data_IF_584678009407
#
_entry.id   IF_584678009407
#
_cell.length_a   1.000
_cell.length_b   1.000
_cell.length_c   1.000
_cell.angle_alpha   90.00
_cell.angle_beta   90.00
_cell.angle_gamma   90.00
#
_symmetry.space_group_name_H-M   'P 1'
#
loop_
_entity.id
_entity.type
_entity.pdbx_description
1 polymer ?
#
# COMPACT_ATOMS: atom_id res chain seq x y z
N UNK A 1 13.51 2.58 17.81
CA UNK A 1 12.51 1.96 17.79
C UNK A 1 12.25 0.66 16.50
N UNK A 2 11.66 -0.31 16.51
CA UNK A 2 11.99 -1.14 15.21
C UNK A 2 10.36 -0.44 14.31
N UNK A 3 10.86 -0.15 13.68
CA UNK A 3 9.18 0.10 12.86
C UNK A 3 8.54 -0.61 11.50
N UNK A 4 7.87 -1.28 11.53
CA UNK A 4 7.37 -1.93 9.96
C UNK A 4 6.25 -1.41 9.44
N UNK A 5 6.33 -1.03 8.08
CA UNK A 5 5.49 -0.52 7.59
C UNK A 5 4.24 -1.57 6.81
N UNK A 6 3.13 -1.11 6.75
CA UNK A 6 1.95 -2.09 5.95
C UNK A 6 1.35 -1.62 4.69
N UNK A 7 1.27 -1.61 3.49
CA UNK A 7 1.13 -0.34 2.95
C UNK A 7 0.18 -1.48 1.65
N UNK A 8 -1.64 -0.71 1.76
CA UNK A 8 -2.46 -1.32 1.40
C UNK A 8 -2.24 -0.83 -0.26
N UNK A 9 -1.96 -1.36 -1.09
CA UNK A 9 -1.39 -1.22 -2.25
C UNK A 9 -2.58 -0.23 -3.39
N UNK A 10 -3.59 -0.82 -2.91
CA UNK A 10 -4.81 -0.31 -4.26
C UNK A 10 -5.68 0.90 -3.10
N UNK A 11 -5.64 0.97 -1.96
CA UNK A 11 -5.94 1.96 -1.28
C UNK A 11 -5.05 3.43 -1.55
N UNK A 12 -3.65 3.14 -1.81
CA UNK A 12 -2.75 4.15 -2.01
C UNK A 12 -2.77 4.39 -3.31
N UNK A 13 -2.77 3.41 -4.42
CA UNK A 13 -3.02 3.71 -6.08
C UNK A 13 -4.23 4.13 -6.27
N UNK A 14 -5.75 4.17 -5.78
CA UNK A 14 -6.69 5.12 -6.39
C UNK A 14 -7.04 6.20 -5.18
N UNK A 15 -5.93 6.49 -4.16
CA UNK A 15 -5.83 7.75 -3.52
C UNK A 15 -5.56 9.05 -4.90
N UNK A 16 -4.17 8.49 -5.16
CA UNK A 16 -2.96 9.34 -6.08
C UNK A 16 -4.15 9.62 -7.38
N UNK A 17 -4.99 8.83 -7.83
CA UNK A 17 -5.51 9.12 -9.10
C UNK A 17 -6.01 10.27 -9.15
N UNK A 18 -6.67 10.54 -7.68
CA UNK A 18 -7.12 12.01 -8.00
C UNK A 18 -6.34 13.39 -7.93
N UNK A 19 -5.33 13.23 -8.27
CA UNK A 19 -4.35 14.36 -8.37
C UNK A 19 -4.13 14.34 -10.24
N UNK A 20 -4.70 13.42 -10.76
CA UNK A 20 -3.97 13.59 -11.65
C UNK A 20 -2.98 13.80 -12.66
N UNK A 21 -2.05 13.11 -11.43
CA UNK A 21 -0.65 13.32 -11.69
C UNK A 21 -0.02 11.84 -12.11
N UNK A 22 0.43 11.09 -13.47
CA UNK A 22 0.93 9.92 -14.04
C UNK A 22 2.12 9.47 -13.08
N UNK A 23 3.04 11.03 -12.84
CA UNK A 23 4.64 11.00 -11.85
C UNK A 23 4.15 9.84 -10.84
N UNK A 24 3.15 10.44 -10.04
CA UNK A 24 2.51 10.12 -8.47
C UNK A 24 2.75 8.30 -8.75
N UNK A 25 2.62 7.84 -9.99
CA UNK A 25 2.47 6.30 -9.81
C UNK A 25 3.34 5.78 -9.80
N UNK A 26 4.63 6.41 -9.33
CA UNK A 26 6.11 5.85 -9.27
C UNK A 26 6.47 6.09 -8.20
N UNK A 27 6.03 5.78 -7.20
CA UNK A 27 6.43 6.13 -5.59
C UNK A 27 7.13 5.25 -5.21
N UNK A 28 8.44 5.98 -4.10
CA UNK A 28 9.49 5.26 -3.41
C UNK A 28 8.29 5.07 -2.35
N UNK A 29 8.01 4.00 -1.55
CA UNK A 29 7.49 3.71 -0.70
C UNK A 29 7.61 3.74 0.61
N UNK A 30 9.27 3.17 0.66
CA UNK A 30 10.38 3.27 1.54
C UNK A 30 10.40 4.94 2.02
N UNK A 31 11.38 5.59 1.04
CA UNK A 31 11.06 6.95 1.39
C UNK A 31 10.05 7.73 2.09
N UNK A 32 9.15 7.46 1.40
CA UNK A 32 7.72 7.83 1.59
C UNK A 32 7.24 7.82 3.26
N UNK A 33 7.40 6.31 3.81
CA UNK A 33 7.68 5.65 5.29
C UNK A 33 8.72 6.44 5.91
N UNK A 34 10.11 6.49 5.58
CA UNK A 34 10.86 7.18 6.19
C UNK A 34 10.38 8.72 6.42
N UNK A 35 9.53 9.28 5.47
CA UNK A 35 9.41 11.06 6.05
C UNK A 35 8.47 11.01 7.03
N UNK A 36 8.11 9.79 7.99
CA UNK A 36 7.46 9.66 8.87
C UNK A 36 7.59 9.42 10.53
N UNK A 37 8.70 9.10 10.15
CA UNK A 37 9.79 8.19 11.15
C UNK A 37 10.41 10.13 12.34
N UNK A 38 10.11 9.21 13.88
CA UNK A 38 10.80 10.46 14.31
C UNK A 38 12.25 9.91 14.67
N UNK A 39 13.04 10.37 15.52
CA UNK A 39 14.05 10.67 16.39
C UNK A 39 14.46 9.24 17.42
N UNK A 40 14.94 8.33 16.61
CA UNK A 40 15.51 7.38 17.07
C UNK A 40 14.54 5.56 16.71
N UNK A 41 13.49 6.29 15.82
CA UNK A 41 12.94 5.31 14.77
C UNK A 41 14.03 4.78 14.09
N UNK A 42 13.78 3.06 13.56
CA UNK A 42 14.33 2.98 12.65
C UNK A 42 12.89 1.53 11.86
N UNK A 43 13.46 1.90 10.27
CA UNK A 43 12.49 1.66 9.36
C UNK A 43 12.73 -0.02 8.76
N UNK A 44 12.73 -1.25 9.31
CA UNK A 44 13.37 -2.19 9.41
C UNK A 44 12.95 -2.74 7.73
N UNK A 45 11.58 -3.06 7.95
CA UNK A 45 10.57 -3.70 6.80
C UNK A 45 9.49 -2.56 6.55
N UNK A 46 9.20 -2.93 5.22
CA UNK A 46 7.88 -2.28 4.07
C UNK A 46 7.54 -3.64 2.97
N UNK A 47 6.08 -3.56 3.69
CA UNK A 47 5.67 -4.37 3.63
C UNK A 47 4.39 -3.72 1.99
N UNK A 48 4.38 -4.45 0.98
CA UNK A 48 3.68 -3.59 -0.11
C UNK A 48 2.61 -5.14 -0.34
N UNK A 49 1.01 -4.63 0.01
CA UNK A 49 0.07 -6.06 -0.27
C UNK A 49 -0.66 -5.24 -2.01
N UNK A 50 -0.43 -5.73 -2.51
CA UNK A 50 -1.02 -5.99 -4.10
C UNK A 50 -1.81 -7.21 -4.45
N UNK A 51 -2.37 -7.35 -5.92
CA UNK A 51 -2.21 -8.35 -7.15
C UNK A 51 -2.26 -7.82 -8.07
N UNK A 52 -1.49 -8.56 -9.02
CA UNK A 52 -1.05 -8.30 -10.55
C UNK A 52 -2.73 -8.46 -11.74
N UNK A 53 -2.87 -7.55 -12.08
CA UNK A 53 -3.81 -7.89 -13.36
C UNK A 53 -3.45 -8.72 -14.31
N UNK A 54 -3.54 -9.90 -14.30
CA UNK A 54 -3.13 -11.03 -15.05
C UNK A 54 -3.78 -10.74 -16.49
N UNK A 55 -5.05 -10.06 -16.57
CA UNK A 55 -5.85 -10.17 -17.90
C UNK A 55 -5.62 -9.28 -18.56
N UNK A 56 -4.82 -8.36 -17.95
CA UNK A 56 -4.67 -6.86 -18.88
C UNK A 56 -3.31 -6.79 -18.93
N UNK A 57 -2.60 -6.77 -20.00
CA UNK A 57 -1.04 -7.41 -20.53
C UNK A 57 -0.18 -5.64 -20.36
N UNK A 58 -0.63 -4.64 -20.29
CA UNK A 58 -0.38 -3.77 -20.58
C UNK A 58 -0.24 -2.78 -19.04
N UNK A 59 -0.96 -2.71 -18.21
CA UNK A 59 -1.52 -2.84 -16.76
C UNK A 59 -0.50 -3.78 -15.86
N UNK A 60 -0.33 -5.36 -16.09
CA UNK A 60 0.62 -5.94 -15.89
C UNK A 60 1.83 -5.48 -16.03
N UNK A 61 2.08 -5.47 -17.37
CA UNK A 61 3.81 -5.30 -17.22
C UNK A 61 3.99 -3.78 -16.67
N UNK A 62 3.09 -2.48 -16.56
CA UNK A 62 3.39 -1.16 -15.77
C UNK A 62 3.37 -1.74 -14.28
N UNK A 63 2.74 -2.75 -13.60
CA UNK A 63 3.08 -2.89 -12.09
C UNK A 63 3.72 -3.91 -11.69
N UNK A 64 4.22 -4.76 -12.47
CA UNK A 64 5.45 -5.70 -12.49
C UNK A 64 6.58 -4.92 -12.61
N UNK A 65 6.98 -3.91 -13.20
CA UNK A 65 7.86 -3.13 -13.28
C UNK A 65 7.93 -2.44 -12.14
N UNK A 66 6.87 -1.55 -11.58
CA UNK A 66 6.65 -1.14 -10.27
C UNK A 66 7.33 -1.69 -8.97
N UNK A 67 6.85 -3.34 -9.02
CA UNK A 67 7.13 -3.72 -8.33
C UNK A 67 8.57 -4.61 -7.46
N UNK A 68 8.86 -5.02 -8.72
CA UNK A 68 10.64 -5.03 -9.35
C UNK A 68 11.42 -3.73 -8.43
N UNK A 69 11.32 -2.31 -8.59
CA UNK A 69 11.13 -1.06 -8.24
C UNK A 69 11.66 -1.30 -7.26
N UNK A 70 10.38 -1.42 -6.38
CA UNK A 70 9.97 -1.07 -5.35
C UNK A 70 11.00 -2.29 -4.94
N UNK A 71 11.34 -3.52 -4.94
CA UNK A 71 12.13 -4.36 -4.08
C UNK A 71 13.57 -3.74 -4.20
N UNK A 72 14.00 -2.93 -5.45
CA UNK A 72 15.23 -2.16 -5.62
C UNK A 72 15.66 -1.28 -4.14
N UNK A 73 14.58 -1.17 -3.82
CA UNK A 73 14.36 -0.01 -2.11
C UNK A 73 14.19 -0.69 -1.31
N UNK A 74 14.33 -2.01 -0.65
CA UNK A 74 14.47 -2.90 -0.20
C UNK A 74 12.51 -2.92 0.37
N UNK A 75 11.57 -2.80 -0.42
CA UNK A 75 10.04 -3.30 -0.07
C UNK A 75 9.87 -4.54 -0.28
N UNK A 76 8.98 -5.00 0.57
CA UNK A 76 8.63 -6.54 0.54
C UNK A 76 7.58 -6.85 -0.25
N UNK A 77 6.99 -6.88 -1.82
CA UNK A 77 5.28 -7.52 -1.79
C UNK A 77 5.10 -8.90 -1.36
N UNK A 78 3.69 -8.85 -0.80
CA UNK A 78 2.94 -9.83 -0.31
C UNK A 78 1.65 -9.60 -1.41
N UNK A 79 1.72 -10.56 -2.73
CA UNK A 79 0.87 -10.53 -3.51
C UNK A 79 -0.34 -11.50 -3.44
N UNK A 80 -1.62 -10.98 -3.54
CA UNK A 80 -3.02 -11.57 -3.56
C UNK A 80 -3.03 -11.68 -4.94
N UNK A 81 -4.18 -12.38 -5.50
CA UNK A 81 -4.49 -12.65 -6.57
C UNK A 81 -6.18 -12.27 -7.42
N UNK A 82 -6.35 -11.74 -8.59
CA UNK A 82 -7.10 -11.50 -9.03
C UNK A 82 -8.18 -12.87 -9.24
N UNK A 83 -9.41 -13.26 -9.17
CA UNK A 83 -10.59 -14.24 -9.44
C UNK A 83 -11.39 -13.67 -10.64
N UNK A 84 -11.65 -14.35 -11.51
CA UNK A 84 -12.63 -13.90 -12.46
C UNK A 84 -14.34 -14.07 -11.87
N UNK A 85 -15.37 -13.21 -11.97
CA UNK A 85 -15.95 -12.89 -11.53
C UNK A 85 -17.29 -13.43 -12.55
N UNK A 86 -18.86 -13.48 -12.30
CA UNK A 86 -19.59 -13.27 -13.48
C UNK A 86 -20.66 -12.77 -13.12
N UNK A 87 -21.09 -11.73 -11.87
CA UNK A 87 -21.84 -11.13 -11.49
C UNK A 87 -23.55 -10.47 -12.58
N UNK A 88 -24.36 -10.82 -12.09
CA UNK A 88 -25.41 -10.63 -13.35
C UNK A 88 -25.91 -9.32 -13.37
N UNK A 89 -25.83 -8.09 -14.08
CA UNK A 89 -26.40 -6.84 -14.14
C UNK A 89 -27.59 -7.16 -13.70
N UNK A 90 -27.46 -5.77 -12.49
CA UNK A 90 -29.00 -5.64 -12.30
C UNK A 90 -30.22 -4.72 -13.18
N UNK A 91 -29.62 -4.67 -13.92
CA UNK A 91 -30.60 -3.43 -14.88
C UNK A 91 -31.02 -4.42 -16.15
N UNK A 92 -30.42 -5.53 -16.97
CA UNK A 92 -30.67 -6.01 -18.17
C UNK A 92 -30.55 -7.58 -17.93
N UNK A 93 -29.81 -8.27 -16.64
CA UNK A 93 -30.20 -9.33 -15.68
C UNK A 93 -29.25 -10.09 -16.47
N UNK A 94 -28.18 -10.13 -17.72
CA UNK A 94 -27.16 -10.28 -18.45
C UNK A 94 -25.85 -10.88 -17.46
N UNK A 95 -25.28 -11.54 -17.80
CA UNK A 95 -23.91 -12.31 -16.35
C UNK A 95 -23.12 -11.39 -17.71
N UNK A 96 -22.38 -10.78 -17.04
CA UNK A 96 -21.01 -9.98 -17.74
C UNK A 96 -19.44 -10.74 -17.05
N UNK A 97 -18.49 -10.85 -17.50
CA UNK A 97 -17.28 -11.39 -16.72
C UNK A 97 -16.37 -9.90 -16.17
N UNK A 98 -16.24 -10.21 -14.84
CA UNK A 98 -15.44 -8.91 -14.13
C UNK A 98 -13.98 -9.99 -13.37
N UNK A 99 -13.43 -9.14 -12.63
CA UNK A 99 -12.83 -9.85 -12.20
C UNK A 99 -12.70 -9.04 -10.67
N UNK A 100 -12.47 -9.55 -9.51
CA UNK A 100 -12.55 -9.17 -8.17
C UNK A 100 -10.92 -9.56 -7.53
N UNK A 101 -10.24 -8.25 -7.16
CA UNK A 101 -9.12 -8.40 -6.32
C UNK A 101 -9.62 -9.36 -4.80
N UNK A 102 -8.84 -10.33 -4.54
CA UNK A 102 -8.70 -11.12 -3.57
C UNK A 102 -7.17 -11.32 -2.71
N UNK A 103 -7.79 -11.72 -1.23
CA UNK A 103 -6.61 -11.44 -0.34
C UNK A 103 -5.61 -10.69 0.09
N UNK A 104 -5.82 -9.21 -0.70
CA UNK A 104 -5.05 -8.25 0.04
C UNK A 104 -5.34 -7.71 1.68
N UNK A 105 -6.36 -7.70 2.26
CA UNK A 105 -6.71 -6.95 3.47
C UNK A 105 -6.57 -7.91 4.47
N UNK A 106 -6.47 -9.47 4.05
CA UNK A 106 -6.42 -10.64 4.56
C UNK A 106 -4.91 -10.87 5.22
N UNK A 107 -4.30 -10.13 3.97
CA UNK A 107 -2.80 -10.88 4.07
C UNK A 107 -2.41 -9.35 4.97
N UNK A 108 -2.76 -8.39 4.48
CA UNK A 108 -2.21 -7.25 5.88
C UNK A 108 -2.84 -7.90 6.89
N UNK A 109 -3.95 -8.22 7.25
CA UNK A 109 -4.44 -8.65 9.09
C UNK A 109 -2.95 -9.03 9.40
N UNK A 110 -2.84 -11.09 8.82
CA UNK A 110 -2.40 -11.81 8.69
C UNK A 110 -0.94 -11.73 9.26
N UNK A 111 -0.31 -11.18 7.87
CA UNK A 111 1.21 -9.95 8.49
C UNK A 111 1.39 -9.43 9.55
N UNK A 112 0.61 -8.12 9.69
CA UNK A 112 0.62 -7.22 10.97
C UNK A 112 0.53 -8.44 12.29
N UNK A 113 -0.30 -9.23 12.22
CA UNK A 113 -0.55 -9.85 13.89
C UNK A 113 0.72 -10.63 14.01
N UNK A 114 0.97 -11.87 12.89
CA UNK A 114 2.20 -12.66 12.80
C UNK A 114 3.85 -11.78 13.24
N UNK A 115 3.52 -10.66 12.81
CA UNK A 115 4.81 -9.83 13.35
C UNK A 115 4.65 -8.97 14.71
N UNK A 116 3.67 -8.82 14.97
CA UNK A 116 3.53 -8.55 16.07
C UNK A 116 3.60 -9.79 17.38
N UNK A 117 3.01 -10.78 17.01
CA UNK A 117 3.43 -11.68 17.87
C UNK A 117 4.78 -12.48 17.97
N UNK A 118 5.45 -12.18 16.60
CA UNK A 118 7.19 -12.77 16.15
C UNK A 118 8.07 -11.37 17.39
N UNK A 119 7.20 -10.02 17.61
CA UNK A 119 8.02 -9.27 18.67
C UNK A 119 9.01 -8.32 17.19
N UNK A 120 8.66 -8.62 15.56
CA UNK A 120 9.23 -7.75 15.00
C UNK A 120 9.28 -6.47 14.70
N UNK A 121 8.53 -5.81 15.40
CA UNK A 121 8.56 -4.31 15.41
C UNK A 121 8.46 -3.79 16.93
N UNK A 122 8.31 -2.69 17.39
CA UNK A 122 8.06 -1.78 18.20
C UNK A 122 7.05 -1.21 18.24
N UNK A 123 6.60 -0.60 16.75
CA UNK A 123 5.84 0.80 16.02
C UNK A 123 4.78 -0.02 14.70
N UNK A 124 4.13 0.05 14.37
CA UNK A 124 3.85 -0.25 13.11
C UNK A 124 3.38 1.01 12.06
N UNK A 125 3.14 1.06 10.81
CA UNK A 125 2.77 2.14 10.61
C UNK A 125 2.03 1.61 9.24
N UNK A 126 0.37 1.50 9.10
CA UNK A 126 -0.76 1.14 8.46
C UNK A 126 -1.09 2.40 7.51
N UNK A 127 -0.94 1.92 6.27
CA UNK A 127 -1.17 2.63 5.18
C UNK A 127 -2.29 2.13 4.61
N UNK A 128 -3.71 2.62 4.57
CA UNK A 128 -4.99 2.77 4.32
C UNK A 128 -5.96 3.09 4.51
N UNK A 129 -6.97 3.16 4.16
CA UNK A 129 -8.47 4.00 4.47
C UNK A 129 -9.44 2.65 4.33
N UNK A 130 -8.97 1.39 4.09
CA UNK A 130 -10.41 0.59 4.46
C UNK A 130 -10.66 0.02 5.73
N UNK A 131 -12.01 0.84 6.54
CA UNK A 131 -12.29 0.46 7.48
C UNK A 131 -12.34 -1.66 7.86
N UNK A 132 -12.56 -2.43 7.48
CA UNK A 132 -12.25 -3.39 7.28
C UNK A 132 -11.28 -4.22 8.20
N UNK A 133 -10.10 -3.49 8.82
CA UNK A 133 -8.56 -3.69 9.20
C UNK A 133 -9.08 -3.09 10.53
N UNK A 134 -9.99 -2.21 10.82
CA UNK A 134 -10.07 -1.88 12.18
C UNK A 134 -10.00 -2.63 13.50
N UNK A 135 -10.83 -4.23 13.01
CA UNK A 135 -10.62 -5.44 13.85
C UNK A 135 -9.20 -5.91 13.98
N UNK A 136 -8.55 -5.28 13.09
CA UNK A 136 -6.97 -5.78 13.52
C UNK A 136 -6.22 -4.96 14.10
N UNK A 137 -6.45 -3.76 14.29
CA UNK A 137 -6.27 -3.11 15.14
C UNK A 137 -6.48 -2.63 16.30
N UNK A 138 -7.78 -3.34 16.64
CA UNK A 138 -8.27 -3.27 17.88
C UNK A 138 -7.17 -4.56 18.61
N UNK A 139 -7.46 -5.69 18.20
CA UNK A 139 -6.48 -6.48 18.48
C UNK A 139 -5.12 -6.95 18.34
N UNK A 140 -4.48 -6.11 17.93
CA UNK A 140 -3.24 -5.60 17.56
C UNK A 140 -2.89 -4.90 19.26
N UNK A 141 -3.68 -3.97 19.74
CA UNK A 141 -3.96 -2.95 20.76
C UNK A 141 -4.08 -3.98 22.41
N UNK A 142 -5.41 -4.54 21.84
CA UNK A 142 -5.50 -5.48 23.18
C UNK A 142 -4.41 -6.39 23.75
N UNK A 143 -4.11 -7.35 22.73
CA UNK A 143 -2.75 -8.58 22.64
C UNK A 143 -1.52 -7.98 22.86
N UNK A 144 -1.32 -6.67 22.87
CA UNK A 144 0.42 -6.08 22.51
C UNK A 144 0.22 -4.68 22.97
N UNK A 145 -0.54 -4.46 23.92
CA UNK A 145 -0.89 -2.55 23.85
C UNK A 145 0.68 -1.60 23.73
N UNK A 146 2.15 -2.63 23.90
CA UNK A 146 3.56 -1.35 23.97
C UNK A 146 3.48 -1.06 22.05
N UNK A 147 2.86 -1.84 21.39
CA UNK A 147 3.02 -1.53 20.07
C UNK A 147 1.99 -1.02 19.28
N UNK A 148 2.26 0.58 19.14
CA UNK A 148 0.99 1.80 18.59
C UNK A 148 1.67 1.25 16.81
N UNK A 149 0.31 1.37 16.59
CA UNK A 149 -0.04 1.50 15.43
C UNK A 149 -0.55 2.55 15.02
N UNK A 150 0.19 2.91 14.12
CA UNK A 150 0.17 4.75 13.44
C UNK A 150 -0.53 4.55 11.90
N UNK A 151 -1.85 5.07 11.72
CA UNK A 151 -2.45 5.05 10.66
C UNK A 151 -1.88 6.09 9.69
N UNK A 152 -1.17 5.94 8.72
CA UNK A 152 -1.03 6.69 7.43
C UNK A 152 -2.17 6.68 6.49
N UNK A 153 -2.94 8.14 6.28
CA UNK A 153 -3.76 8.05 5.66
C UNK A 153 -3.72 7.98 4.43
N UNK A 154 -4.05 8.05 3.20
CA UNK A 154 -3.84 8.26 1.70
C UNK A 154 -4.50 9.54 1.73
N UNK A 155 -3.96 10.21 0.48
CA UNK A 155 -4.41 11.60 0.16
C UNK A 155 -6.17 11.61 -0.05
N UNK A 156 -6.49 12.35 0.61
CA UNK A 156 -7.90 12.53 0.23
C UNK A 156 -8.51 11.47 0.37
N UNK A 157 -8.48 10.82 1.58
CA UNK A 157 -9.23 9.68 2.07
C UNK A 157 -9.47 9.41 3.56
N UNK A 158 -9.37 10.34 4.41
CA UNK A 158 -9.16 11.16 5.61
C UNK A 158 -10.94 10.70 6.06
N UNK A 159 -11.81 11.21 4.72
CA UNK A 159 -13.66 10.85 5.03
C UNK A 159 -13.98 9.32 5.13
N UNK A 160 -12.75 8.84 4.57
CA UNK A 160 -13.49 7.13 4.65
C UNK A 160 -12.93 6.12 5.91
N UNK A 161 -12.22 7.15 6.60
CA UNK A 161 -11.24 6.44 8.00
C UNK A 161 -11.48 6.53 9.45
N UNK A 162 -12.67 6.88 9.10
CA UNK A 162 -12.89 7.67 10.86
C UNK A 162 -13.18 6.49 11.80
N UNK A 163 -13.23 5.32 11.66
CA UNK A 163 -13.23 4.27 12.53
C UNK A 163 -11.99 3.30 12.79
N UNK A 164 -11.13 4.02 12.03
CA UNK A 164 -9.41 3.97 11.65
C UNK A 164 -8.84 4.71 12.48
N UNK A 165 -9.00 6.01 12.72
CA UNK A 165 -8.82 7.37 13.07
C UNK A 165 -9.17 6.89 14.61
N UNK A 166 -10.27 6.69 14.93
CA UNK A 166 -10.41 6.36 16.15
C UNK A 166 -10.15 5.01 16.88
N UNK A 167 -9.60 4.13 16.36
CA UNK A 167 -8.70 3.39 16.71
C UNK A 167 -7.42 2.95 16.48
N UNK A 168 -6.78 3.49 15.81
CA UNK A 168 -5.21 3.71 15.79
C UNK A 168 -5.03 4.51 17.05
N UNK A 169 -3.20 4.04 17.29
CA UNK A 169 -2.80 4.93 18.32
C UNK A 169 -2.61 6.47 18.20
N UNK A 170 -2.27 6.90 16.76
CA UNK A 170 -2.26 8.01 16.27
C UNK A 170 -2.36 8.41 14.55
N UNK A 171 -2.50 9.12 14.19
CA UNK A 171 -3.08 9.24 12.59
C UNK A 171 -2.22 10.32 11.74
N UNK A 172 -1.63 10.10 10.81
CA UNK A 172 -1.36 11.51 9.79
C UNK A 172 -2.22 11.19 8.26
N UNK A 173 -2.74 11.94 7.65
CA UNK A 173 -2.72 12.29 6.39
C UNK A 173 -1.37 12.39 5.49
N UNK A 174 -1.31 11.77 4.43
CA UNK A 174 -0.47 11.58 3.26
C UNK A 174 -0.68 12.65 2.57
N UNK A 175 0.04 13.63 2.84
CA UNK A 175 0.02 15.00 1.90
C UNK A 175 0.59 14.86 0.29
N UNK A 176 0.15 15.50 -0.62
CA UNK A 176 0.88 15.31 -1.87
C UNK A 176 2.54 15.81 -1.91
N UNK A 177 2.87 16.74 -0.77
CA UNK A 177 4.29 17.21 -0.91
C UNK A 177 5.12 16.19 -0.24
N UNK A 178 4.09 14.68 0.58
CA UNK A 178 5.21 13.81 0.82
C UNK A 178 5.45 13.04 -0.46
N UNK A 179 4.07 12.85 -1.14
CA UNK A 179 4.52 12.48 -2.32
C UNK A 179 5.56 12.36 -3.47
N UNK A 180 5.40 13.74 -3.79
CA UNK A 180 6.60 14.31 -4.25
C UNK A 180 7.64 14.22 -3.98
N UNK A 181 8.34 14.13 -2.83
CA UNK A 181 9.15 13.78 -2.22
C UNK A 181 9.79 12.71 -1.86
N UNK A 182 8.99 11.81 -2.27
CA UNK A 182 8.91 10.18 -1.91
C UNK A 182 8.59 9.77 -3.73
N UNK A 183 9.47 10.38 -4.54
CA UNK A 183 9.53 9.55 -5.63
C UNK A 183 10.97 8.81 -6.30
N UNK A 184 10.63 7.59 -7.18
CA UNK A 184 11.75 6.93 -7.33
C UNK A 184 12.68 7.25 -8.44
N UNK A 185 14.03 7.47 -8.61
CA UNK A 185 14.24 7.84 -9.81
C UNK A 185 13.82 7.10 -11.29
N UNK A 186 14.05 7.54 -12.42
CA UNK A 186 13.37 7.48 -13.31
C UNK A 186 14.16 6.70 -14.10
N UNK A 187 15.42 5.92 -13.93
CA UNK A 187 16.43 4.70 -13.68
C UNK A 187 16.91 4.09 -12.61
N UNK A 188 16.32 2.78 -12.02
CA UNK A 188 16.76 2.15 -11.47
C UNK A 188 17.91 0.64 -11.68
N UNK A 189 18.56 0.34 -10.83
CA UNK A 189 19.91 -0.60 -11.39
C UNK A 189 19.52 -1.60 -10.21
N UNK A 190 18.93 -2.92 -10.60
CA UNK A 190 18.87 -4.30 -10.05
C UNK A 190 19.44 -5.12 -9.78
N UNK A 191 20.66 -5.56 -9.50
CA UNK A 191 21.90 -6.11 -9.71
C UNK A 191 22.14 -6.16 -11.86
N UNK A 192 21.74 -6.92 -12.38
CA UNK A 192 22.04 -6.96 -13.78
C UNK A 192 20.90 -6.50 -15.01
N UNK A 193 19.77 -6.42 -14.05
CA UNK A 193 18.54 -5.45 -14.41
C UNK A 193 18.43 -3.99 -14.76
N UNK A 194 17.68 -3.66 -15.59
CA UNK A 194 17.69 -2.07 -15.52
C UNK A 194 15.93 -1.58 -15.56
N UNK A 195 15.49 -0.77 -14.32
CA UNK A 195 14.21 -0.78 -14.71
C UNK A 195 14.14 0.13 -14.90
N UNK A 196 12.87 0.95 -15.92
CA UNK A 196 13.00 2.32 -16.23
C UNK A 196 11.47 2.59 -16.03
N UNK A 197 10.94 3.89 -15.38
CA UNK A 197 10.20 4.32 -15.25
C UNK A 197 8.99 3.97 -16.49
N UNK A 198 7.70 3.59 -16.70
CA UNK A 198 7.00 3.65 -17.95
C UNK A 198 6.53 4.95 -18.27
N UNK A 199 6.71 4.74 -19.58
CA UNK A 199 6.60 6.53 -20.74
C UNK A 199 4.93 6.95 -20.14
N UNK A 200 4.04 6.36 -19.87
CA UNK A 200 2.95 6.81 -19.51
C UNK A 200 2.86 7.68 -18.04
N UNK A 201 4.08 7.68 -17.14
CA UNK A 201 4.06 8.32 -15.99
C UNK A 201 4.96 9.17 -16.43
N UNK A 202 5.85 9.14 -17.28
CA UNK A 202 6.53 10.75 -17.72
C UNK A 202 6.00 11.82 -18.08
N UNK A 203 4.76 11.72 -18.89
CA UNK A 203 3.55 12.59 -19.53
C UNK A 203 3.64 13.81 -18.34
N UNK A 204 4.00 14.93 -18.98
CA UNK A 204 3.19 15.71 -17.96
C UNK A 204 1.35 16.15 -19.10
N UNK A 205 0.44 16.44 -18.46
CA UNK A 205 -0.63 16.68 -18.99
C UNK A 205 -1.06 17.36 -20.05
#
# INVERSE_FOLDING_TARGET
MRVYAYIDGFNLYHSILSFNEPRLKWLNLRSLCESFLQKGDELNEVYFFSAYLTHIQDKFSRHFNYVKALQSVGVTPVMGKFKKKYPKCKICFNKYQTYEEKQSDINIAITLLRDAFLDKFDKAFLITADTDLVSTIKMIKELFPKKPVILLIPPKRRKYANELIQTANANFEIKKANLLKSLLSDTIYLKDEVIKIPNEYLKPL
#
